data_IF_351081966051
#
_entry.id   IF_351081966051
#
_cell.length_a   1.000
_cell.length_b   1.000
_cell.length_c   1.000
_cell.angle_alpha   90.00
_cell.angle_beta   90.00
_cell.angle_gamma   90.00
#
_symmetry.space_group_name_H-M   'P 1'
#
loop_
_entity.id
_entity.type
_entity.pdbx_description
1 polymer ?
#
# COMPACT_ATOMS: atom_id res chain seq x y z
N UNK A 1 -26.57 13.42 19.37
CA UNK A 1 -25.16 13.81 18.74
C UNK A 1 -25.68 14.70 17.50
N UNK A 2 -24.97 16.26 17.27
CA UNK A 2 -25.16 16.85 15.30
C UNK A 2 -24.76 15.50 14.68
N UNK A 3 -25.37 14.97 13.40
CA UNK A 3 -24.68 15.42 12.11
C UNK A 3 -24.25 15.87 11.40
N UNK A 4 -22.88 16.11 11.74
CA UNK A 4 -22.44 16.70 10.53
C UNK A 4 -22.56 16.48 8.90
N UNK A 5 -22.55 17.57 7.86
CA UNK A 5 -22.56 16.86 6.18
C UNK A 5 -21.89 17.91 5.82
N UNK A 6 -21.12 17.39 4.68
CA UNK A 6 -19.97 17.59 3.66
C UNK A 6 -19.88 17.03 2.54
N UNK A 7 -19.73 17.37 1.44
CA UNK A 7 -19.70 17.04 0.19
C UNK A 7 -18.79 15.91 0.04
N UNK A 8 -17.84 16.24 0.67
CA UNK A 8 -16.64 15.24 0.65
C UNK A 8 -15.93 14.93 1.52
N UNK A 9 -15.73 13.42 2.12
CA UNK A 9 -15.09 13.29 3.79
C UNK A 9 -14.49 12.56 3.22
N UNK A 10 -12.88 12.75 3.10
CA UNK A 10 -11.93 11.81 3.14
C UNK A 10 -10.82 11.29 4.32
N UNK A 11 -10.69 10.03 4.35
CA UNK A 11 -10.57 9.39 5.07
C UNK A 11 -8.58 8.97 5.14
N UNK A 12 -7.89 9.31 5.98
CA UNK A 12 -6.26 9.62 5.95
C UNK A 12 -5.67 10.98 5.01
N UNK A 13 -4.89 11.52 5.94
CA UNK A 13 -4.44 12.61 5.51
C UNK A 13 -2.91 12.17 4.69
N UNK A 14 -2.69 11.31 4.32
CA UNK A 14 -1.06 11.08 3.45
C UNK A 14 -1.06 11.78 2.23
N UNK A 15 -0.33 11.09 1.35
CA UNK A 15 -0.18 11.41 -0.21
C UNK A 15 -1.52 11.25 -1.01
N UNK A 16 -2.17 9.76 -0.64
CA UNK A 16 -3.37 10.02 -1.34
C UNK A 16 -4.83 10.75 -1.14
N UNK A 17 -4.78 10.95 0.09
CA UNK A 17 -5.63 11.74 0.61
C UNK A 17 -5.73 13.12 0.33
N UNK A 18 -4.39 13.67 0.69
CA UNK A 18 -4.34 15.15 0.17
C UNK A 18 -3.69 15.73 -1.70
N UNK A 19 -3.72 14.51 -2.14
CA UNK A 19 -3.78 14.57 -3.93
C UNK A 19 -5.49 14.33 -3.93
N UNK A 20 -6.23 13.92 -3.63
CA UNK A 20 -7.70 13.91 -3.97
C UNK A 20 -8.49 14.92 -2.98
N UNK A 21 -8.21 15.29 -2.26
CA UNK A 21 -8.29 16.48 -1.75
C UNK A 21 -8.51 17.32 -2.69
N UNK A 22 -6.96 18.19 -2.97
CA UNK A 22 -6.75 19.08 -3.83
C UNK A 22 -7.91 18.83 -4.97
N UNK A 23 -7.41 17.81 -5.83
CA UNK A 23 -8.34 17.74 -7.21
C UNK A 23 -9.32 17.49 -6.65
N UNK A 24 -10.17 17.58 -5.68
CA UNK A 24 -11.45 18.03 -5.49
C UNK A 24 -11.70 19.21 -5.94
N UNK A 25 -11.14 19.99 -4.88
CA UNK A 25 -11.05 21.55 -4.81
C UNK A 25 -10.92 22.18 -6.16
N UNK A 26 -9.84 21.64 -6.82
CA UNK A 26 -9.67 22.31 -8.75
C UNK A 26 -10.82 21.79 -9.34
N UNK A 27 -11.74 20.81 -9.01
CA UNK A 27 -13.05 20.75 -9.95
C UNK A 27 -14.11 21.25 -9.47
N UNK A 28 -13.98 21.99 -8.40
CA UNK A 28 -14.94 23.11 -7.83
C UNK A 28 -16.01 22.01 -7.12
N UNK A 29 -15.26 20.97 -6.18
CA UNK A 29 -16.05 20.84 -4.79
C UNK A 29 -15.38 21.91 -3.61
N UNK A 30 -16.51 22.82 -3.13
CA UNK A 30 -15.91 23.75 -2.12
C UNK A 30 -15.92 23.09 -0.76
N UNK A 31 -16.69 22.14 -0.17
CA UNK A 31 -17.11 21.18 0.92
C UNK A 31 -16.48 20.30 0.85
N UNK A 32 -15.04 19.81 1.58
CA UNK A 32 -14.60 19.03 1.51
C UNK A 32 -13.69 19.30 2.58
N UNK A 33 -13.51 17.81 3.61
CA UNK A 33 -12.69 17.73 4.92
C UNK A 33 -11.96 16.32 5.01
N UNK A 34 -10.35 16.76 5.63
CA UNK A 34 -9.65 15.52 5.50
C UNK A 34 -9.49 15.13 7.07
N UNK A 35 -10.05 13.66 7.84
CA UNK A 35 -9.68 13.56 8.80
C UNK A 35 -8.42 12.28 8.85
N UNK A 36 -7.44 13.08 9.54
CA UNK A 36 -6.30 12.46 9.68
C UNK A 36 -5.87 12.10 11.09
N UNK A 37 -5.95 10.42 11.73
CA UNK A 37 -5.29 9.97 12.57
C UNK A 37 -4.12 10.97 13.48
N UNK A 38 -2.89 10.90 12.99
CA UNK A 38 -1.76 11.45 13.41
C UNK A 38 -1.94 12.96 13.83
N UNK A 39 -1.09 13.67 15.10
CA UNK A 39 -1.47 15.07 14.45
C UNK A 39 -0.61 15.91 13.66
N UNK A 40 -0.31 15.55 12.60
CA UNK A 40 0.13 15.78 11.18
C UNK A 40 -0.30 15.04 10.21
N UNK A 41 -0.32 15.91 8.94
CA UNK A 41 -0.57 15.33 7.60
C UNK A 41 0.65 14.75 7.14
N UNK A 42 0.31 14.26 6.22
CA UNK A 42 1.55 14.01 5.14
C UNK A 42 1.43 12.24 5.16
N UNK A 43 1.53 11.37 6.25
CA UNK A 43 1.13 9.99 6.09
C UNK A 43 2.99 9.30 6.84
N UNK A 44 3.08 8.06 5.59
CA UNK A 44 4.24 7.08 6.48
C UNK A 44 5.21 8.01 5.65
N UNK A 45 5.19 8.93 4.34
CA UNK A 45 6.50 9.84 3.75
C UNK A 45 7.25 10.72 5.02
N UNK A 46 6.62 11.26 5.87
CA UNK A 46 7.57 11.95 7.08
C UNK A 46 8.42 11.26 6.99
N UNK A 47 8.30 9.53 7.78
CA UNK A 47 9.28 9.44 8.03
C UNK A 47 10.39 8.92 7.02
N UNK A 48 10.36 8.79 5.34
CA UNK A 48 10.84 8.31 4.56
C UNK A 48 11.89 9.63 3.90
N UNK A 49 13.04 9.59 5.20
CA UNK A 49 13.56 10.48 4.79
C UNK A 49 15.18 10.05 3.46
N UNK A 50 14.85 8.84 3.06
CA UNK A 50 15.76 8.88 1.96
C UNK A 50 15.15 9.13 0.40
N UNK A 51 15.84 9.47 -0.74
CA UNK A 51 15.34 9.93 -1.80
C UNK A 51 14.66 9.08 -2.98
N UNK A 52 14.52 9.06 -3.87
CA UNK A 52 13.43 8.42 -4.78
C UNK A 52 11.98 8.32 -5.18
N UNK A 53 11.51 9.95 -4.74
CA UNK A 53 10.31 9.94 -4.72
C UNK A 53 9.87 11.09 -5.27
N UNK A 54 8.76 11.18 -6.90
CA UNK A 54 8.71 12.42 -7.28
C UNK A 54 9.07 12.21 -8.70
N UNK A 55 9.91 11.06 -9.16
CA UNK A 55 10.31 10.95 -10.44
C UNK A 55 9.52 11.12 -11.57
N UNK A 56 8.47 10.11 -11.54
CA UNK A 56 7.45 9.90 -12.31
C UNK A 56 6.02 11.52 -12.10
N UNK A 57 5.98 11.68 -10.98
CA UNK A 57 5.10 12.79 -10.56
C UNK A 57 5.47 14.22 -10.86
N UNK A 58 6.52 14.39 -10.40
CA UNK A 58 7.31 15.76 -10.38
C UNK A 58 8.18 16.29 -11.20
N UNK A 59 9.12 15.08 -11.79
CA UNK A 59 10.63 14.98 -12.48
C UNK A 59 11.66 15.51 -11.90
N UNK A 60 11.44 15.27 -10.65
CA UNK A 60 12.61 15.48 -9.62
C UNK A 60 12.63 14.02 -8.61
N UNK A 61 14.00 14.19 -7.70
CA UNK A 61 14.07 13.47 -7.18
C UNK A 61 14.26 13.82 -5.64
N UNK A 62 13.31 13.67 -4.86
CA UNK A 62 12.86 14.09 -3.19
C UNK A 62 13.03 13.28 -2.13
N UNK A 63 12.82 13.82 -1.43
CA UNK A 63 13.16 13.23 -0.03
C UNK A 63 11.43 12.62 -0.24
N UNK A 64 11.01 11.73 0.82
CA UNK A 64 9.57 11.36 1.55
C UNK A 64 9.15 12.44 2.16
N UNK A 65 9.26 13.33 3.07
CA UNK A 65 9.25 14.55 3.46
C UNK A 65 8.61 15.93 2.72
N UNK A 66 9.71 16.11 1.71
CA UNK A 66 9.56 16.85 0.72
C UNK A 66 8.71 16.75 -0.27
N UNK A 67 8.27 15.23 -0.54
CA UNK A 67 7.34 14.86 -1.14
C UNK A 67 6.00 15.39 -0.52
N UNK A 68 5.63 14.87 0.29
CA UNK A 68 4.56 14.86 1.48
C UNK A 68 4.47 16.86 1.95
N UNK A 69 5.27 17.32 1.81
CA UNK A 69 5.44 18.92 2.29
C UNK A 69 4.62 19.87 0.86
N UNK A 70 4.83 19.07 -0.41
CA UNK A 70 4.48 19.44 -1.40
C UNK A 70 2.89 19.79 -1.78
N UNK A 71 2.30 18.55 -0.70
CA UNK A 71 0.59 18.51 -0.65
C UNK A 71 0.00 18.75 0.18
N UNK A 72 0.89 19.16 1.64
CA UNK A 72 0.50 19.46 2.48
C UNK A 72 0.48 21.38 2.39
N UNK A 73 1.23 21.74 1.92
CA UNK A 73 1.77 23.31 1.43
C UNK A 73 -0.11 23.59 0.30
N UNK A 74 -0.35 22.75 -0.45
CA UNK A 74 -1.11 23.22 -1.58
C UNK A 74 -2.32 22.93 -1.08
N UNK A 75 -2.65 22.09 -0.07
CA UNK A 75 -3.88 21.98 0.52
C UNK A 75 -4.11 23.24 1.39
N UNK A 76 -3.20 23.64 2.47
CA UNK A 76 -3.02 24.35 3.34
C UNK A 76 -2.92 26.26 2.37
N UNK A 77 -2.61 26.20 1.26
CA UNK A 77 -3.22 27.17 0.47
C UNK A 77 -4.50 27.53 -0.24
N UNK A 78 -4.86 26.16 -0.57
CA UNK A 78 -6.65 26.16 -0.83
C UNK A 78 -7.61 26.19 0.11
N UNK A 79 -7.00 26.16 1.23
CA UNK A 79 -7.84 26.05 2.71
C UNK A 79 -8.52 25.26 3.07
N UNK A 80 -7.86 23.45 2.71
CA UNK A 80 -8.86 22.53 2.95
C UNK A 80 -8.68 22.11 4.36
N UNK A 81 -9.76 21.95 5.08
CA UNK A 81 -9.81 21.56 6.07
C UNK A 81 -9.12 20.28 6.86
N UNK A 82 -8.33 19.85 7.57
CA UNK A 82 -7.59 18.99 7.62
C UNK A 82 -7.84 18.68 9.61
N UNK A 83 -8.46 17.35 9.81
CA UNK A 83 -9.03 17.09 11.13
C UNK A 83 -7.89 16.39 11.59
N UNK A 84 -6.99 16.59 12.19
CA UNK A 84 -5.50 15.99 12.62
C UNK A 84 -6.17 15.51 14.14
N UNK A 85 -5.86 14.32 14.62
CA UNK A 85 -5.83 13.61 15.76
C UNK A 85 -7.29 13.13 15.85
N UNK A 86 -7.48 12.80 14.94
CA UNK A 86 -9.08 12.37 14.27
C UNK A 86 -9.13 11.24 13.80
N UNK A 87 -9.47 10.10 14.68
CA UNK A 87 -9.36 8.90 14.33
C UNK A 87 -10.92 8.09 13.84
N UNK A 88 -10.83 7.67 12.62
CA UNK A 88 -12.03 6.76 11.91
C UNK A 88 -12.24 5.77 13.08
N UNK A 89 -13.64 4.96 13.23
CA UNK A 89 -13.85 4.16 13.98
C UNK A 89 -14.50 3.37 12.67
N UNK A 90 -15.71 3.68 12.57
CA UNK A 90 -16.70 2.86 11.29
C UNK A 90 -17.42 4.01 10.64
N UNK A 91 -17.04 3.00 9.27
CA UNK A 91 -17.60 3.82 8.06
C UNK A 91 -18.87 3.13 8.01
N UNK A 92 -20.29 3.54 7.91
CA UNK A 92 -21.90 2.76 7.56
C UNK A 92 -22.09 2.85 5.90
N UNK A 93 -22.97 2.05 5.12
CA UNK A 93 -23.44 2.14 4.61
C UNK A 93 -23.86 3.21 3.74
N UNK A 94 -24.53 4.15 4.29
CA UNK A 94 -25.43 5.42 3.81
C UNK A 94 -24.14 6.34 4.10
N UNK A 95 -22.68 5.99 4.08
CA UNK A 95 -21.37 7.01 4.03
C UNK A 95 -21.51 7.97 5.27
N UNK A 96 -22.19 7.46 6.66
CA UNK A 96 -21.58 8.10 7.52
C UNK A 96 -21.18 7.57 8.56
N UNK A 97 -19.65 8.59 8.48
CA UNK A 97 -18.40 8.02 9.33
C UNK A 97 -18.62 8.30 10.78
N UNK A 98 -18.31 7.72 11.34
CA UNK A 98 -17.87 7.85 12.92
C UNK A 98 -16.60 8.26 13.42
N UNK A 99 -15.86 9.03 13.53
CA UNK A 99 -14.68 9.22 14.05
C UNK A 99 -14.74 9.92 15.65
N UNK A 100 -13.70 9.90 15.83
CA UNK A 100 -13.07 10.00 17.84
C UNK A 100 -12.05 10.90 17.36
N UNK A 101 -12.02 12.14 17.92
CA UNK A 101 -11.14 13.26 17.97
C UNK A 101 -10.87 14.30 19.16
N UNK A 102 -10.18 15.09 19.68
CA UNK A 102 -10.11 15.85 20.55
C UNK A 102 -11.69 16.34 20.91
N UNK A 103 -12.40 17.06 20.32
CA UNK A 103 -13.40 17.54 20.42
C UNK A 103 -14.53 16.24 21.42
N UNK A 104 -14.20 14.99 21.28
CA UNK A 104 -15.25 13.52 21.64
C UNK A 104 -15.12 13.18 20.48
N UNK A 105 -16.79 12.17 20.29
CA UNK A 105 -17.31 11.40 19.35
C UNK A 105 -18.17 12.48 18.20
N UNK A 106 -17.83 12.60 17.26
CA UNK A 106 -18.30 12.88 15.96
C UNK A 106 -18.83 11.91 14.75
N UNK A 107 -20.02 12.18 14.40
CA UNK A 107 -20.78 12.07 12.98
C UNK A 107 -21.25 12.53 12.05
N UNK A 108 -20.37 12.10 10.58
CA UNK A 108 -20.15 12.89 9.67
C UNK A 108 -20.56 12.09 8.72
N UNK A 109 -21.60 12.65 8.05
CA UNK A 109 -22.09 11.90 6.61
C UNK A 109 -21.52 12.88 5.43
N UNK A 110 -21.04 11.59 4.33
CA UNK A 110 -20.49 12.73 2.88
C UNK A 110 -21.65 12.13 2.17
N UNK A 111 -21.29 13.23 0.94
CA UNK A 111 -22.15 12.79 -0.36
C UNK A 111 -21.19 11.92 -1.21
N UNK A 112 -20.15 12.04 -0.79
CA UNK A 112 -18.70 11.23 -1.55
C UNK A 112 -17.85 11.11 0.49
N UNK A 113 -17.59 9.44 0.23
CA UNK A 113 -16.16 9.34 0.80
C UNK A 113 -15.60 8.41 -0.01
N UNK A 114 -13.61 9.15 0.65
CA UNK A 114 -12.76 8.88 0.32
C UNK A 114 -11.95 7.77 0.99
N UNK A 115 -11.92 6.31 0.98
CA UNK A 115 -10.91 5.27 1.27
C UNK A 115 -9.34 5.89 1.01
N UNK A 116 -8.51 6.67 1.56
CA UNK A 116 -7.26 6.84 1.45
C UNK A 116 -6.24 6.53 2.97
N UNK A 117 -6.37 5.48 4.02
CA UNK A 117 -5.74 5.25 4.50
C UNK A 117 -4.71 4.14 4.76
N UNK A 118 -4.47 4.13 3.83
CA UNK A 118 -3.23 3.38 3.33
C UNK A 118 -3.24 1.66 4.25
N UNK A 119 -1.77 1.30 4.38
CA UNK A 119 -1.75 0.16 4.67
C UNK A 119 -1.67 -0.18 5.82
N UNK A 120 -1.41 -1.11 6.65
CA UNK A 120 -0.60 -1.67 8.00
C UNK A 120 0.41 -2.60 7.73
N UNK A 121 1.24 -2.89 8.31
CA UNK A 121 2.15 -4.08 8.23
C UNK A 121 2.02 -4.88 9.26
N UNK A 122 2.27 -6.44 8.51
CA UNK A 122 2.09 -7.60 8.95
C UNK A 122 2.98 -7.41 10.23
N UNK A 123 2.39 -8.13 11.67
CA UNK A 123 3.26 -7.99 13.04
C UNK A 123 3.73 -9.52 13.04
N UNK A 124 4.34 -10.10 14.16
CA UNK A 124 4.66 -11.22 14.73
C UNK A 124 3.21 -12.41 14.81
N UNK A 125 2.27 -11.38 15.26
CA UNK A 125 1.13 -12.05 15.77
C UNK A 125 0.72 -12.91 14.46
N UNK A 126 0.56 -11.93 13.10
CA UNK A 126 0.05 -12.08 11.77
C UNK A 126 1.17 -13.45 11.12
N UNK A 127 2.35 -13.85 11.33
CA UNK A 127 2.73 -14.50 11.19
C UNK A 127 3.15 -15.25 12.36
N UNK A 128 2.19 -15.83 13.04
CA UNK A 128 2.15 -17.08 14.26
C UNK A 128 3.73 -16.97 14.71
N UNK A 129 4.76 -16.73 14.88
CA UNK A 129 5.95 -17.00 14.85
C UNK A 129 6.27 -17.54 16.29
N UNK A 130 6.54 -18.53 16.93
CA UNK A 130 6.64 -19.02 17.48
C UNK A 130 7.61 -18.90 18.83
N UNK A 131 7.59 -18.99 20.30
CA UNK A 131 8.37 -18.43 21.03
C UNK A 131 7.83 -17.39 22.09
N UNK A 132 8.98 -17.20 22.77
CA UNK A 132 8.76 -16.11 23.85
C UNK A 132 8.16 -14.57 23.54
N UNK A 133 7.92 -13.69 24.14
CA UNK A 133 7.57 -12.33 23.29
C UNK A 133 8.03 -11.34 24.48
N UNK A 134 9.48 -11.01 23.78
CA UNK A 134 10.21 -9.98 24.46
C UNK A 134 9.99 -8.89 23.84
N UNK A 135 10.80 -7.48 24.25
CA UNK A 135 10.79 -6.39 23.55
C UNK A 135 12.19 -6.89 22.74
N UNK A 136 12.15 -5.75 21.79
CA UNK A 136 13.02 -5.25 20.64
C UNK A 136 12.82 -6.09 19.44
N UNK A 137 11.56 -6.59 19.37
CA UNK A 137 10.36 -7.17 17.58
C UNK A 137 9.85 -6.03 17.52
N UNK A 138 10.57 -5.32 16.69
CA UNK A 138 9.53 -4.19 15.58
C UNK A 138 9.08 -4.77 13.84
N UNK A 139 7.72 -3.95 13.16
CA UNK A 139 7.98 -4.24 12.28
C UNK A 139 8.71 -2.78 11.42
N UNK A 140 8.86 -2.96 10.48
CA UNK A 140 9.87 -1.93 9.76
C UNK A 140 9.66 -0.48 9.62
N UNK A 141 7.98 -0.43 9.42
CA UNK A 141 7.89 0.95 9.68
C UNK A 141 7.66 1.84 10.71
N UNK A 142 7.57 0.75 12.17
CA UNK A 142 7.32 1.55 12.88
C UNK A 142 9.11 2.01 13.87
N UNK A 143 10.17 0.92 13.00
CA UNK A 143 11.67 1.01 13.46
C UNK A 143 11.82 2.22 12.74
N UNK A 144 11.31 2.54 11.50
CA UNK A 144 11.86 3.36 11.10
C UNK A 144 11.17 4.77 11.42
N UNK A 145 10.22 4.96 12.06
CA UNK A 145 9.52 5.92 12.77
C UNK A 145 10.88 6.46 14.20
N UNK A 146 10.80 5.31 14.43
CA UNK A 146 11.36 5.69 15.83
C UNK A 146 13.04 5.94 15.87
N UNK A 147 14.09 5.76 14.68
CA UNK A 147 14.60 6.43 14.20
C UNK A 147 15.03 7.34 13.39
N UNK A 148 13.89 7.48 12.62
CA UNK A 148 14.25 8.91 11.68
C UNK A 148 13.01 9.92 12.32
N UNK A 149 12.28 10.04 13.00
CA UNK A 149 11.23 10.82 13.74
C UNK A 149 11.43 11.14 15.11
N UNK A 150 12.24 9.81 15.86
CA UNK A 150 12.41 10.25 17.66
C UNK A 150 13.25 10.57 17.99
N UNK A 151 14.33 9.88 17.04
CA UNK A 151 15.91 9.91 17.13
C UNK A 151 16.13 8.85 18.12
N UNK A 152 15.64 7.89 17.94
CA UNK A 152 15.73 6.73 19.14
C UNK A 152 16.46 5.33 18.34
N UNK A 153 17.49 5.24 18.56
CA UNK A 153 17.94 3.50 18.13
C UNK A 153 16.95 2.38 18.97
N UNK A 154 16.65 1.53 17.94
CA UNK A 154 15.55 0.15 18.24
C UNK A 154 16.58 -1.22 18.71
N UNK A 155 17.52 -0.94 18.14
CA UNK A 155 18.65 -2.04 19.23
C UNK A 155 19.85 -2.19 18.30
N UNK A 156 20.62 -3.14 18.38
CA UNK A 156 22.27 -2.41 18.20
C UNK A 156 22.83 -3.89 17.27
N UNK A 157 22.19 -5.30 17.68
CA UNK A 157 22.40 -6.88 16.93
C UNK A 157 21.29 -6.87 16.21
N UNK A 158 21.20 -6.54 14.94
CA UNK A 158 19.82 -6.55 14.18
C UNK A 158 19.51 -7.71 13.06
N UNK A 159 18.64 -8.74 13.50
CA UNK A 159 17.95 -9.06 12.32
C UNK A 159 16.88 -8.68 11.66
N UNK A 160 16.61 -9.10 10.13
CA UNK A 160 15.95 -8.56 9.56
C UNK A 160 15.24 -9.68 8.77
N UNK A 161 13.87 -9.55 8.83
CA UNK A 161 12.87 -11.06 8.18
C UNK A 161 12.18 -10.23 6.96
N UNK A 162 12.40 -10.51 5.88
CA UNK A 162 11.48 -10.54 4.63
C UNK A 162 12.89 -9.30 4.03
N UNK A 163 12.46 -9.42 2.95
CA UNK A 163 13.63 -8.63 1.50
C UNK A 163 12.92 -7.91 0.81
N UNK A 164 11.84 -7.12 1.50
CA UNK A 164 10.74 -6.06 0.28
C UNK A 164 11.62 -4.89 1.11
N UNK A 165 11.25 -3.70 0.25
CA UNK A 165 11.69 -2.68 -0.15
C UNK A 165 12.65 -2.06 1.18
N UNK A 166 11.12 -1.94 2.05
CA UNK A 166 11.30 -1.19 3.45
C UNK A 166 12.87 -1.91 4.40
N UNK A 167 12.59 -3.01 4.39
CA UNK A 167 13.27 -4.11 5.26
C UNK A 167 14.75 -4.03 4.54
N UNK A 168 15.14 -3.49 3.31
CA UNK A 168 16.53 -3.37 2.57
C UNK A 168 16.94 -1.66 3.40
N UNK A 169 16.02 -0.63 3.02
CA UNK A 169 16.13 0.69 3.61
C UNK A 169 16.57 0.80 5.11
N UNK A 170 15.76 -0.13 6.11
CA UNK A 170 15.99 -0.33 7.05
C UNK A 170 17.29 -0.83 7.40
N UNK A 171 17.63 -1.90 6.47
CA UNK A 171 19.30 -2.44 6.86
C UNK A 171 20.18 -1.36 6.89
N UNK A 172 20.18 -0.87 5.53
CA UNK A 172 21.36 0.28 5.28
C UNK A 172 21.00 1.66 6.51
N UNK A 173 19.94 1.64 6.76
CA UNK A 173 19.96 3.04 7.67
C UNK A 173 20.12 2.54 9.31
N UNK A 174 19.97 1.35 9.37
CA UNK A 174 20.78 0.88 10.94
C UNK A 174 21.90 1.09 11.19
N UNK A 175 22.45 0.26 10.06
CA UNK A 175 23.87 -0.13 9.48
C UNK A 175 24.85 2.01 9.34
N UNK A 176 24.01 2.71 9.01
CA UNK A 176 24.51 4.13 9.07
C UNK A 176 24.30 4.50 11.00
N UNK A 177 23.66 4.27 11.20
CA UNK A 177 23.42 4.55 12.36
C UNK A 177 24.05 3.90 13.59
N UNK A 178 25.20 2.96 12.80
CA UNK A 178 26.31 1.95 13.74
C UNK A 178 25.43 0.76 14.28
N UNK A 179 23.98 0.10 14.32
CA UNK A 179 23.71 -0.83 14.32
C UNK A 179 24.89 -1.78 13.28
N UNK A 180 24.48 -3.31 14.09
CA UNK A 180 24.98 -4.11 13.00
C UNK A 180 24.00 -5.11 12.55
N UNK A 181 23.54 -5.11 11.07
CA UNK A 181 22.54 -5.98 10.57
C UNK A 181 23.69 -7.11 10.47
N UNK A 182 23.13 -8.00 11.12
CA UNK A 182 23.62 -9.66 10.85
C UNK A 182 23.29 -10.53 9.79
N UNK A 183 22.44 -10.03 8.65
CA UNK A 183 21.97 -10.50 7.67
C UNK A 183 19.90 -9.89 7.18
N UNK A 184 19.56 -10.55 6.11
CA UNK A 184 18.24 -10.14 5.86
C UNK A 184 17.90 -11.58 5.36
N UNK A 185 16.93 -12.07 5.67
CA UNK A 185 16.46 -13.24 5.49
C UNK A 185 14.92 -13.62 4.79
N UNK A 186 14.87 -13.90 3.88
CA UNK A 186 14.07 -14.35 3.08
C UNK A 186 13.25 -15.63 2.38
N UNK A 187 12.23 -15.54 2.96
CA UNK A 187 11.19 -16.99 2.49
C UNK A 187 10.85 -17.22 1.06
N UNK A 188 10.88 -16.49 0.63
CA UNK A 188 11.11 -16.53 -1.06
C UNK A 188 12.39 -17.00 -1.95
N UNK A 189 12.70 -17.58 -3.00
CA UNK A 189 13.99 -18.20 -3.46
C UNK A 189 14.42 -17.07 -4.42
N UNK A 190 13.88 -16.00 -4.12
CA UNK A 190 14.14 -14.44 -4.65
C UNK A 190 13.92 -12.96 -3.77
N UNK A 191 14.52 -12.17 -3.92
CA UNK A 191 14.33 -10.95 -3.23
C UNK A 191 12.71 -10.45 -3.58
N UNK A 192 12.13 -9.87 -2.52
CA UNK A 192 11.07 -9.26 -2.75
C UNK A 192 10.45 -7.87 -2.52
N UNK A 193 12.08 -6.92 -3.01
CA UNK A 193 12.19 -5.66 -3.22
C UNK A 193 12.42 -5.32 -4.24
N UNK A 194 12.65 -4.36 -4.65
CA UNK A 194 13.45 -3.59 -5.77
C UNK A 194 14.89 -3.90 -6.08
N UNK A 195 15.07 -4.35 -7.70
CA UNK A 195 16.76 -4.61 -7.36
C UNK A 195 17.81 -3.56 -7.11
N UNK A 196 17.70 -2.50 -7.28
CA UNK A 196 18.29 -1.44 -6.59
C UNK A 196 18.17 -1.21 -5.71
N UNK A 197 17.28 -1.37 -4.63
CA UNK A 197 17.72 -1.58 -3.20
C UNK A 197 18.51 -2.77 -2.91
N UNK A 198 18.89 -3.81 -3.36
CA UNK A 198 19.26 -4.89 -3.36
C UNK A 198 21.17 -4.08 -3.55
N UNK A 199 21.37 -3.66 -4.08
CA UNK A 199 22.72 -2.89 -3.91
C UNK A 199 23.02 -1.89 -3.36
N UNK A 200 21.94 -0.82 -3.48
CA UNK A 200 22.32 0.35 -2.74
C UNK A 200 21.81 0.08 -0.94
N UNK A 201 21.57 -0.89 -0.98
CA UNK A 201 20.77 -0.90 0.70
C UNK A 201 21.78 -2.28 1.23
N UNK A 202 22.48 -3.07 0.44
CA UNK A 202 22.81 -4.71 1.11
C UNK A 202 23.79 -4.76 0.84
N UNK A 203 24.58 -4.79 -0.75
CA UNK A 203 25.22 -5.31 -1.65
C UNK A 203 26.98 -3.79 -1.16
N UNK A 204 26.16 -2.87 -1.16
CA UNK A 204 26.94 -0.95 -1.03
C UNK A 204 27.34 -1.73 0.72
N UNK A 205 27.13 -2.05 1.11
CA UNK A 205 27.05 -2.35 2.83
C UNK A 205 27.71 -3.51 3.16
N UNK A 206 27.73 -4.46 2.76
CA UNK A 206 27.95 -5.59 2.81
C UNK A 206 26.81 -6.69 3.93
N UNK A 207 25.19 -6.60 3.32
CA UNK A 207 24.73 -7.23 4.44
C UNK A 207 24.37 -8.39 3.89
N UNK A 208 24.50 -9.55 4.49
CA UNK A 208 24.17 -10.99 4.20
C UNK A 208 22.57 -10.81 3.28
N UNK A 209 22.12 -11.47 2.72
CA UNK A 209 20.92 -11.68 1.96
C UNK A 209 20.50 -13.29 2.16
N UNK A 210 19.81 -13.41 2.53
CA UNK A 210 19.55 -14.98 3.05
C UNK A 210 18.29 -15.40 2.54
N UNK A 211 18.34 -15.91 0.95
CA UNK A 211 16.80 -16.90 0.68
C UNK A 211 16.45 -18.04 1.21
N UNK A 212 15.23 -18.50 0.57
CA UNK A 212 14.96 -19.64 1.37
C UNK A 212 14.89 -19.89 2.69
N UNK A 213 14.51 -18.79 3.49
CA UNK A 213 14.83 -18.76 4.73
C UNK A 213 13.70 -17.57 5.47
N UNK A 214 13.43 -18.39 7.02
CA UNK A 214 12.54 -17.67 7.81
C UNK A 214 12.93 -17.70 9.50
N UNK A 215 12.16 -17.18 9.96
CA UNK A 215 12.63 -17.13 11.78
C UNK A 215 11.69 -18.66 12.28
N UNK A 216 11.69 -19.17 12.72
CA UNK A 216 10.89 -20.37 13.44
C UNK A 216 10.47 -20.14 14.81
N UNK A 217 11.88 -19.55 15.53
CA UNK A 217 12.18 -19.43 16.90
C UNK A 217 12.39 -18.06 17.34
N UNK A 218 11.45 -17.80 18.48
CA UNK A 218 12.07 -15.78 19.17
C UNK A 218 12.67 -16.76 21.04
N UNK A 219 13.40 -16.11 20.95
CA UNK A 219 14.36 -16.52 21.86
C UNK A 219 14.61 -15.19 23.24
N UNK A 220 14.39 -15.14 24.39
CA UNK A 220 14.71 -13.87 25.52
C UNK A 220 13.23 -13.88 26.45
N UNK A 221 13.74 -13.25 27.49
CA UNK A 221 12.72 -12.59 28.25
C UNK A 221 12.28 -11.32 28.54
N UNK A 222 12.77 -10.32 28.88
CA UNK A 222 12.32 -9.11 29.16
C UNK A 222 12.94 -8.69 27.83
N UNK A 223 14.18 -9.13 27.53
CA UNK A 223 14.45 -8.36 25.43
C UNK A 223 14.86 -9.15 24.96
N UNK A 224 14.67 -9.39 23.80
CA UNK A 224 14.97 -10.19 22.43
C UNK A 224 17.33 -10.94 22.74
N UNK A 225 16.84 -12.01 22.70
CA UNK A 225 18.09 -12.47 22.92
C UNK A 225 19.08 -13.00 21.96
N UNK A 226 17.77 -13.79 20.81
CA UNK A 226 18.29 -14.48 19.37
C UNK A 226 17.10 -14.84 19.11
N UNK A 227 17.26 -15.31 17.91
CA UNK A 227 15.73 -16.31 16.85
C UNK A 227 16.80 -17.16 16.29
N UNK A 228 15.50 -18.10 16.31
CA UNK A 228 15.99 -19.44 15.10
C UNK A 228 15.26 -19.48 14.28
N UNK A 229 16.35 -19.56 12.97
CA UNK A 229 16.66 -19.37 11.65
C UNK A 229 16.21 -20.88 10.97
N UNK A 230 15.77 -21.14 10.08
CA UNK A 230 15.82 -22.56 9.19
C UNK A 230 15.29 -22.13 7.52
N UNK A 231 16.11 -23.08 7.31
CA UNK A 231 15.79 -23.26 5.46
C UNK A 231 14.47 -23.43 5.54
N UNK A 232 13.32 -23.69 4.18
CA UNK A 232 12.60 -23.43 3.87
C UNK A 232 12.22 -24.42 2.43
N UNK A 233 11.30 -25.08 2.50
CA UNK A 233 11.10 -26.33 1.18
C UNK A 233 10.04 -25.11 0.40
N UNK A 234 10.00 -25.86 -0.70
CA UNK A 234 9.09 -25.19 -1.99
C UNK A 234 7.85 -25.22 -1.56
N UNK A 235 6.86 -25.04 -0.41
CA UNK A 235 5.93 -24.95 0.02
C UNK A 235 6.06 -23.94 1.43
N UNK A 236 7.12 -23.34 1.61
CA UNK A 236 7.59 -22.51 2.73
C UNK A 236 7.80 -22.73 4.01
N UNK A 237 7.93 -24.46 4.05
CA UNK A 237 7.53 -25.15 5.37
C UNK A 237 9.11 -25.09 5.84
N UNK A 238 9.55 -24.91 7.23
CA UNK A 238 10.95 -25.55 7.87
C UNK A 238 11.27 -26.74 7.56
N UNK A 239 12.64 -26.70 6.68
CA UNK A 239 13.28 -27.86 7.00
C UNK A 239 13.99 -28.37 8.50
N UNK A 240 13.58 -29.39 8.85
CA UNK A 240 14.28 -30.15 10.21
C UNK A 240 15.56 -30.51 9.68
N UNK A 241 16.32 -29.85 10.63
CA UNK A 241 18.01 -29.95 11.08
C UNK A 241 18.79 -28.91 10.30
N UNK A 242 17.68 -27.58 9.73
CA UNK A 242 18.70 -26.47 9.14
C UNK A 242 18.48 -25.35 9.76
N UNK A 243 17.78 -25.43 11.17
CA UNK A 243 17.69 -24.44 12.51
C UNK A 243 19.11 -24.45 13.05
N UNK A 244 19.46 -23.12 12.80
CA UNK A 244 20.99 -22.15 13.40
C UNK A 244 20.21 -21.00 14.37
N UNK A 245 20.44 -20.94 15.40
CA UNK A 245 20.35 -19.58 16.40
C UNK A 245 21.61 -18.77 16.34
N UNK A 246 21.00 -17.38 15.89
CA UNK A 246 21.46 -16.11 15.72
C UNK A 246 20.98 -15.25 16.59
N UNK A 247 21.97 -14.82 17.71
CA UNK A 247 21.83 -14.16 18.41
C UNK A 247 21.69 -12.61 18.28
N UNK A 248 20.53 -11.80 18.40
CA UNK A 248 20.58 -10.90 18.38
C UNK A 248 19.71 -10.08 19.11
N UNK A 249 19.46 -8.97 19.78
CA UNK A 249 18.87 -7.90 20.55
C UNK A 249 17.66 -7.08 19.96
N UNK A 250 17.52 -7.13 18.26
CA UNK A 250 16.33 -6.83 17.43
C UNK A 250 15.96 -7.87 16.57
N UNK A 251 15.52 -8.02 16.15
CA UNK A 251 14.31 -8.14 14.87
C UNK A 251 13.23 -7.27 14.39
N UNK A 252 13.78 -7.21 12.98
CA UNK A 252 12.90 -5.95 12.52
C UNK A 252 12.17 -7.01 11.60
N UNK A 253 10.54 -6.59 11.21
CA UNK A 253 9.59 -7.70 10.58
C UNK A 253 9.39 -6.47 9.38
N UNK A 254 9.72 -7.29 8.18
CA UNK A 254 9.50 -6.46 7.03
C UNK A 254 9.03 -7.09 5.70
N UNK A 255 7.46 -8.14 6.17
CA UNK A 255 6.90 -9.14 5.88
C UNK A 255 5.65 -8.98 5.05
N UNK A 256 5.17 -7.99 4.47
CA UNK A 256 4.07 -7.22 3.47
C UNK A 256 3.57 -6.23 4.31
N UNK A 257 2.64 -5.85 3.58
CA UNK A 257 1.71 -5.21 4.31
C UNK A 257 0.10 -5.58 3.91
N UNK A 258 -0.76 -5.02 4.46
CA UNK A 258 -2.36 -5.27 4.66
C UNK A 258 -2.97 -3.81 3.96
N UNK A 259 -3.88 -3.75 3.27
CA UNK A 259 -4.92 -2.43 3.44
C UNK A 259 -5.44 -2.45 4.30
N UNK A 260 -5.77 -1.00 4.97
CA UNK A 260 -5.81 -0.82 5.74
C UNK A 260 -7.66 -0.51 6.17
N UNK A 261 -8.60 -1.64 5.63
CA UNK A 261 -10.16 -1.50 5.54
C UNK A 261 -10.79 -2.10 6.21
N UNK A 262 -10.37 -1.88 7.61
CA UNK A 262 -11.19 -2.36 8.78
C UNK A 262 -12.08 -1.65 9.08
N UNK A 263 -12.17 -0.43 9.01
CA UNK A 263 -13.32 0.46 9.28
C UNK A 263 -14.38 0.63 8.40
N UNK A 264 -14.63 -0.31 7.38
CA UNK A 264 -15.26 -0.40 6.30
C UNK A 264 -16.17 -2.04 6.86
N UNK A 265 -15.72 -3.12 7.69
CA UNK A 265 -16.05 -4.21 7.96
C UNK A 265 -17.31 -3.83 8.69
N UNK A 266 -18.25 -4.47 8.50
CA UNK A 266 -20.03 -4.16 8.34
C UNK A 266 -20.53 -3.14 7.30
N UNK A 267 -20.01 -2.63 6.79
CA UNK A 267 -20.89 -1.59 5.89
C UNK A 267 -21.44 -2.24 4.71
N UNK A 268 -20.71 -3.70 4.60
CA UNK A 268 -21.44 -4.55 3.45
C UNK A 268 -20.72 -4.04 2.28
N UNK A 269 -19.25 -3.12 1.95
CA UNK A 269 -18.28 -2.79 1.03
C UNK A 269 -17.66 -4.44 1.07
N UNK A 270 -17.67 -4.89 -0.36
CA UNK A 270 -16.90 -5.88 -1.20
C UNK A 270 -15.08 -5.83 -0.58
N UNK A 271 -14.90 -6.67 -0.66
CA UNK A 271 -13.13 -7.18 -0.56
C UNK A 271 -12.69 -7.87 -1.40
N UNK A 272 -11.48 -7.54 -2.31
CA UNK A 272 -11.10 -8.45 -2.79
C UNK A 272 -10.15 -9.51 -2.16
N UNK A 273 -10.31 -10.84 -2.29
CA UNK A 273 -9.82 -11.61 -1.97
C UNK A 273 -8.04 -11.71 -1.92
N UNK A 274 -7.42 -11.24 -2.96
CA UNK A 274 -5.79 -11.19 -3.52
C UNK A 274 -5.03 -10.22 -2.64
N UNK A 275 -5.72 -8.86 -3.16
CA UNK A 275 -5.10 -7.73 -2.77
C UNK A 275 -5.53 -6.76 -1.51
N UNK A 276 -6.70 -7.60 -0.62
CA UNK A 276 -7.49 -7.63 1.13
C UNK A 276 -7.84 -6.02 0.61
N UNK A 277 -7.74 -4.98 -0.28
CA UNK A 277 -8.33 -3.61 -0.47
C UNK A 277 -10.04 -4.00 -1.06
N UNK A 278 -10.69 -3.01 -1.02
CA UNK A 278 -11.99 -2.67 -1.91
C UNK A 278 -11.90 -3.23 -3.22
N UNK A 279 -12.91 -3.67 -3.48
CA UNK A 279 -13.25 -4.00 -4.82
C UNK A 279 -13.94 -3.04 -5.82
N UNK A 280 -13.22 -2.47 -6.70
CA UNK A 280 -13.85 -1.04 -7.46
C UNK A 280 -13.90 -1.46 -8.84
N UNK A 281 -14.84 -0.17 -9.45
CA UNK A 281 -14.29 -0.27 -11.00
C UNK A 281 -13.49 0.80 -11.29
N UNK A 282 -13.94 1.09 -12.69
CA UNK A 282 -13.08 1.83 -13.65
C UNK A 282 -13.14 3.14 -13.17
N UNK A 283 -14.22 3.99 -11.81
CA UNK A 283 -14.04 4.85 -11.40
C UNK A 283 -13.50 5.41 -10.22
N UNK A 284 -12.88 3.83 -9.55
CA UNK A 284 -12.01 3.65 -8.12
C UNK A 284 -13.82 3.68 -7.15
N UNK A 285 -14.97 3.71 -7.95
CA UNK A 285 -16.20 3.04 -6.71
C UNK A 285 -16.39 1.70 -6.36
N UNK A 286 -16.65 1.88 -5.11
CA UNK A 286 -16.38 0.43 -4.46
C UNK A 286 -17.71 0.03 -5.05
N UNK A 287 -18.35 -0.96 -3.84
CA UNK A 287 -19.58 -1.84 -4.00
C UNK A 287 -20.64 -0.89 -3.40
N UNK A 288 -20.31 0.39 -2.85
CA UNK A 288 -21.15 1.23 -1.69
C UNK A 288 -20.82 2.35 -2.86
N UNK A 289 -22.01 2.59 -3.65
CA UNK A 289 -21.94 4.01 -4.16
C UNK A 289 -21.99 5.32 -3.41
N UNK A 290 -20.62 6.14 -4.44
CA UNK A 290 -20.51 7.10 -3.60
C UNK A 290 -19.40 7.05 -2.36
N UNK A 291 -18.76 5.61 -2.47
CA UNK A 291 -17.58 4.94 -1.52
C UNK A 291 -16.85 5.04 -2.33
N UNK A 292 -15.81 5.66 -2.41
CA UNK A 292 -14.32 5.56 -3.68
C UNK A 292 -13.07 4.58 -3.13
N UNK A 293 -12.19 4.34 -3.34
CA UNK A 293 -10.77 3.97 -2.93
C UNK A 293 -9.60 3.99 -3.94
N UNK A 294 -8.41 4.47 -3.26
CA UNK A 294 -7.74 5.25 -3.87
C UNK A 294 -5.92 4.41 -2.94
N UNK A 295 -4.91 4.38 -3.71
CA UNK A 295 -3.43 4.48 -2.92
C UNK A 295 -3.81 2.76 -2.06
N UNK A 296 -2.54 2.59 -1.32
CA UNK A 296 -2.01 1.81 -0.44
C UNK A 296 -3.64 0.99 0.42
N UNK A 297 -4.70 1.39 0.77
CA UNK A 297 -5.56 1.07 1.02
C UNK A 297 -6.63 0.19 -0.19
N UNK A 298 -6.09 0.34 -1.40
CA UNK A 298 -6.82 -0.36 -2.54
C UNK A 298 -6.09 -1.94 -2.63
N UNK A 299 -4.57 -0.98 -2.90
CA UNK A 299 -3.93 -2.50 -2.89
C UNK A 299 -2.24 -1.62 -2.88
N UNK A 300 -1.28 -2.22 -2.92
CA UNK A 300 0.20 -1.91 -2.23
C UNK A 300 0.66 -1.13 -3.61
N UNK A 301 1.21 -0.17 -3.54
CA UNK A 301 1.95 0.30 -4.86
C UNK A 301 3.71 0.31 -3.96
N UNK A 302 4.26 0.45 -5.22
CA UNK A 302 6.00 0.04 -5.59
C UNK A 302 6.31 1.58 -5.49
N UNK A 303 5.75 2.55 -5.55
CA UNK A 303 6.58 4.24 -5.96
C UNK A 303 4.98 4.79 -5.48
N UNK A 304 5.45 5.72 -4.77
CA UNK A 304 3.93 6.87 -4.13
C UNK A 304 3.65 7.62 -5.21
N UNK A 305 4.37 7.92 -6.41
CA UNK A 305 3.75 8.94 -7.68
C UNK A 305 2.66 7.65 -8.12
N UNK A 306 2.42 7.35 -8.31
CA UNK A 306 1.24 6.40 -8.55
C UNK A 306 0.11 6.24 -7.46
N UNK A 307 0.27 6.46 -6.27
CA UNK A 307 -0.82 6.27 -5.20
C UNK A 307 -1.37 7.65 -5.46
N UNK A 308 -0.52 8.92 -5.72
CA UNK A 308 -1.26 10.34 -5.62
C UNK A 308 -1.40 10.28 -7.55
N UNK A 309 -1.21 9.70 -8.30
CA UNK A 309 -2.41 9.87 -9.62
C UNK A 309 -3.38 9.01 -9.23
N UNK A 310 -3.19 7.92 -8.68
CA UNK A 310 -4.49 7.17 -8.84
C UNK A 310 -5.45 8.10 -8.01
N UNK A 311 -5.14 8.57 -7.09
CA UNK A 311 -5.88 9.61 -6.00
C UNK A 311 -6.60 10.65 -6.49
N UNK A 312 -5.72 11.60 -7.61
CA UNK A 312 -6.30 12.26 -8.47
C UNK A 312 -7.61 11.39 -8.98
N UNK A 313 -7.20 10.24 -10.18
CA UNK A 313 -8.13 9.66 -10.87
C UNK A 313 -9.69 9.35 -10.25
N UNK A 314 -9.20 9.02 -8.86
CA UNK A 314 -10.39 8.75 -7.67
C UNK A 314 -10.72 10.35 -8.10
N UNK A 315 -10.26 11.22 -7.66
CA UNK A 315 -11.07 12.39 -7.32
C UNK A 315 -11.86 13.05 -8.14
N UNK A 316 -11.18 12.95 -9.56
CA UNK A 316 -12.10 13.11 -10.90
C UNK A 316 -13.20 12.59 -10.65
N UNK A 317 -13.14 10.79 -10.57
CA UNK A 317 -14.84 10.60 -10.96
C UNK A 317 -15.26 10.81 -9.07
N UNK A 318 -14.74 11.16 -8.21
CA UNK A 318 -15.82 11.44 -7.17
C UNK A 318 -16.29 12.98 -7.59
N UNK A 319 -15.80 13.87 -8.05
CA UNK A 319 -16.67 14.89 -8.38
C UNK A 319 -17.17 14.55 -9.56
N UNK A 320 -17.58 13.74 -10.38
CA UNK A 320 -18.08 13.97 -11.31
C UNK A 320 -19.76 12.78 -10.92
N UNK A 321 -19.44 12.00 -9.74
CA UNK A 321 -20.39 11.59 -9.50
C UNK A 321 -21.22 12.47 -8.26
N UNK A 322 -20.69 13.47 -7.56
CA UNK A 322 -21.27 14.49 -6.72
C UNK A 322 -21.96 15.54 -7.86
N UNK A 323 -21.53 15.49 -9.21
CA UNK A 323 -22.18 16.67 -10.23
C UNK A 323 -23.41 15.75 -10.41
N UNK A 324 -23.46 14.49 -10.85
CA UNK A 324 -24.11 13.76 -11.57
C UNK A 324 -25.30 13.24 -10.55
N UNK A 325 -24.86 12.91 -9.22
CA UNK A 325 -25.61 11.85 -8.21
C UNK A 325 -25.20 10.07 -8.46
N UNK A 326 -25.05 9.99 -9.89
CA UNK A 326 -24.44 8.52 -10.32
C UNK A 326 -23.47 8.62 -11.25
N UNK A 327 -22.70 7.69 -11.33
CA UNK A 327 -21.72 7.44 -12.26
C UNK A 327 -22.31 5.93 -13.35
N UNK A 328 -21.51 6.07 -14.49
CA UNK A 328 -22.03 5.20 -15.40
C UNK A 328 -21.79 3.40 -14.78
N UNK A 329 -22.77 2.51 -15.32
CA UNK A 329 -22.08 1.44 -15.08
C UNK A 329 -21.20 0.40 -15.07
N UNK A 330 -20.70 -0.14 -15.01
CA UNK A 330 -19.78 -1.05 -14.85
C UNK A 330 -19.79 -2.54 -14.99
N UNK A 331 -20.33 -2.92 -15.99
CA UNK A 331 -21.06 -4.47 -16.29
C UNK A 331 -19.65 -5.61 -15.98
N UNK A 332 -19.45 -5.53 -16.94
CA UNK A 332 -17.93 -6.13 -17.13
C UNK A 332 -16.89 -6.49 -16.13
N UNK A 333 -16.88 -8.18 -16.04
CA UNK A 333 -15.39 -8.03 -15.12
C UNK A 333 -14.06 -8.44 -15.29
N UNK A 334 -13.21 -7.52 -14.89
CA UNK A 334 -11.70 -7.86 -15.69
C UNK A 334 -11.54 -9.28 -13.88
N UNK A 335 -10.43 -10.28 -15.16
CA UNK A 335 -10.32 -11.20 -13.99
C UNK A 335 -8.91 -11.55 -14.34
N UNK A 336 -7.95 -11.85 -13.30
CA UNK A 336 -6.72 -11.84 -13.30
C UNK A 336 -6.60 -13.78 -13.58
N UNK A 337 -6.21 -13.88 -14.75
CA UNK A 337 -5.34 -15.34 -15.61
C UNK A 337 -4.01 -15.79 -15.65
N UNK A 338 -3.79 -16.18 -16.02
CA UNK A 338 -2.08 -17.32 -15.80
C UNK A 338 -0.69 -15.92 -15.41
N UNK A 339 -0.16 -16.65 -13.94
CA UNK A 339 0.38 -15.88 -13.66
C UNK A 339 0.63 -14.28 -13.61
N UNK A 340 -0.80 -13.41 -13.24
CA UNK A 340 -1.10 -12.42 -12.31
C UNK A 340 -1.67 -13.03 -11.07
N UNK A 341 -0.72 -11.82 -10.28
CA UNK A 341 -1.43 -12.00 -9.00
C UNK A 341 -2.66 -11.19 -8.47
N UNK A 342 -2.98 -9.82 -8.83
CA UNK A 342 -3.93 -9.05 -8.91
C UNK A 342 -4.19 -8.37 -10.19
N UNK A 343 -5.44 -7.77 -10.46
CA UNK A 343 -5.62 -6.72 -11.46
C UNK A 343 -6.40 -5.53 -10.67
N UNK A 344 -6.29 -4.49 -11.20
CA UNK A 344 -7.23 -3.67 -11.36
C UNK A 344 -7.53 -2.49 -12.04
N UNK A 345 -8.68 -1.69 -12.56
CA UNK A 345 -10.10 -2.20 -11.98
C UNK A 345 -10.80 -3.60 -11.89
N UNK A 346 -11.55 -3.55 -11.13
CA UNK A 346 -12.07 -5.78 -11.17
C UNK A 346 -13.28 -5.14 -12.16
N UNK A 347 -14.25 -4.28 -12.30
CA UNK A 347 -15.13 -3.74 -13.37
C UNK A 347 -14.78 -2.92 -14.42
N UNK A 348 -15.38 -2.47 -15.10
CA UNK A 348 -15.39 -1.81 -16.26
C UNK A 348 -16.23 -1.37 -17.07
N UNK A 349 -16.72 -0.35 -17.47
CA UNK A 349 -17.76 -0.49 -18.69
C UNK A 349 -17.90 -0.88 -20.23
N UNK A 350 -16.86 -0.72 -20.81
CA UNK A 350 -16.36 -1.27 -21.97
C UNK A 350 -16.47 0.57 -22.63
N UNK A 351 -16.99 1.25 -22.14
CA UNK A 351 -17.06 2.44 -22.57
C UNK A 351 -16.17 4.16 -22.55
N UNK A 352 -15.10 3.75 -21.79
CA UNK A 352 -14.37 4.31 -21.85
C UNK A 352 -13.40 4.42 -21.46
N UNK A 353 -11.67 4.86 -21.93
CA UNK A 353 -10.58 4.41 -21.90
C UNK A 353 -10.28 4.71 -20.20
N UNK A 354 -9.37 3.61 -19.73
CA UNK A 354 -9.26 3.47 -18.75
C UNK A 354 -7.15 2.54 -18.57
N UNK A 355 -7.23 2.44 -16.97
CA UNK A 355 -5.81 1.81 -16.92
C UNK A 355 -5.90 0.56 -16.26
N UNK A 356 -5.18 -0.42 -16.36
CA UNK A 356 -5.10 -1.82 -15.91
C UNK A 356 -4.05 -1.34 -14.64
N UNK A 357 -4.12 -1.71 -13.76
CA UNK A 357 -2.82 -1.85 -12.59
C UNK A 357 -2.54 -3.38 -12.08
N UNK A 358 -1.47 -3.86 -12.24
CA UNK A 358 -1.21 -5.62 -12.25
C UNK A 358 0.12 -5.96 -11.18
N UNK A 359 -0.03 -6.96 -10.90
CA UNK A 359 0.94 -7.27 -10.25
C UNK A 359 1.58 -8.56 -11.23
N UNK A 360 2.65 -9.28 -11.25
CA UNK A 360 2.61 -10.84 -11.80
C UNK A 360 2.48 -11.47 -10.06
N UNK A 361 2.71 -12.86 -10.37
CA UNK A 361 2.57 -14.33 -9.14
C UNK A 361 4.22 -14.67 -8.94
N UNK A 362 5.36 -14.43 -9.57
CA UNK A 362 6.18 -14.55 -9.77
C UNK A 362 7.13 -13.65 -10.72
N UNK A 363 8.53 -13.67 -10.44
CA UNK A 363 9.48 -13.44 -11.25
C UNK A 363 9.77 -14.02 -12.77
N UNK A 364 9.16 -13.28 -13.69
CA UNK A 364 9.15 -13.73 -15.36
C UNK A 364 10.14 -13.32 -16.14
N UNK A 365 10.34 -13.73 -16.60
CA UNK A 365 11.61 -13.62 -18.16
C UNK A 365 10.99 -13.49 -19.64
N UNK A 366 10.92 -12.57 -20.69
CA UNK A 366 10.86 -12.24 -21.70
C UNK A 366 9.36 -12.66 -21.87
N UNK A 367 8.25 -11.73 -21.15
CA UNK A 367 6.99 -12.18 -21.39
C UNK A 367 5.96 -11.33 -21.81
N UNK A 368 4.61 -12.14 -22.41
CA UNK A 368 4.27 -11.41 -23.18
C UNK A 368 2.58 -11.39 -22.21
N UNK A 369 2.26 -9.91 -22.02
CA UNK A 369 1.01 -9.68 -21.16
C UNK A 369 -0.16 -9.36 -22.27
N UNK A 370 -1.06 -10.27 -22.07
CA UNK A 370 -2.21 -10.16 -22.94
C UNK A 370 -3.42 -10.01 -22.45
N UNK A 371 -4.19 -9.09 -23.01
CA UNK A 371 -5.79 -8.86 -22.71
C UNK A 371 -6.76 -9.37 -23.53
N UNK A 372 -7.55 -10.83 -22.76
CA UNK A 372 -8.55 -11.14 -24.16
C UNK A 372 -9.80 -10.73 -23.47
N UNK A 373 -10.80 -10.39 -24.42
CA UNK A 373 -12.05 -10.27 -24.40
C UNK A 373 -13.31 -11.27 -24.98
N UNK A 374 -13.79 -12.23 -24.75
CA UNK A 374 -14.90 -12.61 -25.86
C UNK A 374 -13.56 -13.87 -26.81
N UNK A 375 -12.59 -14.06 -26.10
CA UNK A 375 -11.55 -15.16 -26.62
C UNK A 375 -10.65 -14.32 -27.99
N UNK A 376 -11.18 -12.64 -28.08
CA UNK A 376 -10.13 -12.02 -28.73
C UNK A 376 -9.02 -11.28 -28.28
N UNK A 377 -7.61 -10.98 -28.47
CA UNK A 377 -7.07 -10.34 -27.86
C UNK A 377 -7.13 -8.84 -28.12
N UNK A 378 -7.64 -8.29 -27.28
CA UNK A 378 -7.55 -6.76 -27.15
C UNK A 378 -6.43 -5.82 -26.86
N UNK A 379 -5.60 -6.28 -26.32
CA UNK A 379 -4.47 -5.74 -25.86
C UNK A 379 -3.04 -7.09 -25.45
N UNK A 380 -2.03 -6.56 -26.48
CA UNK A 380 -0.62 -7.43 -26.32
C UNK A 380 0.56 -6.29 -25.97
N UNK A 381 1.42 -6.59 -25.18
CA UNK A 381 2.53 -6.11 -24.73
C UNK A 381 3.64 -6.66 -24.31
N UNK A 382 5.36 -7.24 -25.11
CA UNK A 382 6.13 -7.67 -24.59
C UNK A 382 7.21 -7.24 -24.10
N UNK A 383 6.93 -7.83 -22.62
CA UNK A 383 8.25 -7.32 -21.91
C UNK A 383 9.54 -8.19 -21.40
N UNK A 384 10.40 -7.78 -21.33
CA UNK A 384 12.02 -8.01 -20.84
C UNK A 384 11.97 -8.68 -19.63
N UNK A 385 10.77 -8.50 -18.59
CA UNK A 385 10.92 -9.02 -17.54
C UNK A 385 9.88 -8.64 -17.10
N UNK A 386 9.26 -9.30 -16.10
CA UNK A 386 8.00 -8.84 -15.13
C UNK A 386 8.38 -9.02 -13.48
N UNK A 387 7.89 -8.40 -12.61
CA UNK A 387 8.92 -8.69 -11.10
C UNK A 387 7.73 -8.73 -10.19
N UNK A 388 7.09 -9.04 -9.28
CA UNK A 388 5.86 -9.39 -8.28
C UNK A 388 6.29 -7.52 -7.31
N UNK A 389 7.62 -7.36 -7.45
CA UNK A 389 7.78 -5.88 -6.69
C UNK A 389 7.61 -4.83 -7.58
N UNK A 390 7.09 -4.77 -8.82
CA UNK A 390 6.88 -3.88 -9.93
C UNK A 390 5.58 -3.80 -10.28
N UNK A 391 4.66 -2.82 -9.82
CA UNK A 391 3.34 -2.37 -10.85
C UNK A 391 3.56 -2.80 -12.24
N UNK A 392 2.70 -3.37 -12.90
CA UNK A 392 2.67 -2.69 -14.39
C UNK A 392 1.41 -2.20 -14.35
N UNK A 393 1.35 -1.09 -15.24
CA UNK A 393 0.21 -0.07 -15.56
C UNK A 393 -0.09 -0.27 -17.76
N UNK A 394 -1.28 -0.50 -17.79
CA UNK A 394 -1.82 -0.90 -18.95
C UNK A 394 -2.83 0.01 -19.34
N UNK A 395 -2.79 1.19 -19.96
CA UNK A 395 -3.56 1.80 -20.75
C UNK A 395 -4.49 0.96 -21.60
N UNK A 396 -6.05 0.71 -21.67
CA UNK A 396 -6.56 0.26 -22.67
C UNK A 396 -7.44 1.27 -23.25
N UNK A 397 -7.98 1.02 -24.67
CA UNK A 397 -8.50 1.81 -24.90
C UNK A 397 -9.83 1.08 -25.36
N UNK A 398 -11.18 1.87 -25.00
CA UNK A 398 -12.37 1.90 -25.27
C UNK A 398 -13.03 1.41 -26.70
N UNK A 399 -12.26 2.06 -28.03
CA UNK A 399 -12.30 1.20 -29.05
C UNK A 399 -12.30 -0.22 -29.62
N UNK A 400 -11.34 -0.74 -28.30
CA UNK A 400 -11.07 -1.89 -28.76
C UNK A 400 -12.26 -2.94 -27.96
N UNK A 401 -12.77 -2.64 -27.01
CA UNK A 401 -13.85 -3.11 -26.45
C UNK A 401 -14.96 -3.40 -27.11
N UNK A 402 -15.42 -4.73 -26.71
CA UNK A 402 -16.96 -5.07 -27.03
C UNK A 402 -17.97 -4.25 -25.52
N UNK A 403 -18.84 -4.18 -25.74
CA UNK A 403 -20.10 -3.85 -24.75
C UNK A 403 -20.05 -4.66 -23.88
N UNK A 404 -20.28 -6.06 -24.33
CA UNK A 404 -20.19 -7.22 -23.30
C UNK A 404 -19.43 -7.92 -23.42
N UNK A 405 -19.55 -9.13 -22.72
CA UNK A 405 -18.55 -10.55 -22.21
C UNK A 405 -17.12 -9.74 -21.11
N UNK A 406 -16.83 -10.55 -20.30
CA UNK A 406 -15.70 -10.36 -19.19
C UNK A 406 -14.12 -10.15 -19.77
N UNK A 407 -13.35 -9.45 -19.34
CA UNK A 407 -11.75 -9.01 -19.48
C UNK A 407 -11.26 -10.34 -18.75
N UNK A 408 -10.07 -11.00 -19.38
CA UNK A 408 -8.83 -11.97 -19.01
C UNK A 408 -7.63 -11.18 -19.41
N UNK A 409 -6.89 -10.75 -17.92
CA UNK A 409 -5.28 -10.00 -18.10
C UNK A 409 -4.46 -11.70 -18.03
N UNK A 410 -3.84 -12.28 -18.64
CA UNK A 410 -2.69 -13.09 -18.65
C UNK A 410 -1.56 -12.82 -18.87
N UNK A 411 -0.08 -13.21 -18.49
CA UNK A 411 1.09 -13.02 -18.86
C UNK A 411 1.52 -14.52 -18.96
N UNK A 412 2.53 -14.55 -19.79
CA UNK A 412 3.07 -15.81 -20.57
C UNK A 412 4.28 -15.76 -21.12
#
# INVERSE_FOLDING_TARGET
MNLEHHQAVIIGGGPAGLAAAIRLREKGVEDVVVLEREGQTGGILRQCIHDGFGLTRFGESLSGPEYAQRFVDEARRLGIPCLTDTTVLRLDADRTVTASGPAGLRHIRGDAVLLTMGCRERTRGALAIPGSRPAGIWTAGVAQEYINLRNRMVGREVVILGSGDIGMIMARRLTLEGAHVKGVYEVQPYPSGLPRNIEQCLNDYSIPLHLSHTVTDIHGRARLEGVTISRVDERFRPIPGTEERVDCDTLILSVGLIPAGDIANGSGLAVDGRTRGAFVDEHYQTSIPGVFAAGNVLHVHDLVDFVSLEAEALADAAAEYLRNGALPPCPLAVRAGDNVGHVLPQRVSGTRDFTLSLRVSRPLKKVTLTVRQNGREVLRRVLPKALPAEMLQLPVKAERLDTSGDLEVSVS
#
